data_IF_566145406815
#
_entry.id   IF_566145406815
#
_cell.length_a   1.000
_cell.length_b   1.000
_cell.length_c   1.000
_cell.angle_alpha   90.00
_cell.angle_beta   90.00
_cell.angle_gamma   90.00
#
_symmetry.space_group_name_H-M   'P 1'
#
loop_
_entity.id
_entity.type
_entity.pdbx_description
1 polymer ?
#
# COMPACT_ATOMS: atom_id res chain seq x y z
N UNK A 1 9.53 8.24 -6.78
CA UNK A 1 8.17 7.93 -6.11
C UNK A 1 8.37 7.25 -4.65
N UNK A 2 9.02 6.05 -4.39
CA UNK A 2 8.87 5.64 -2.99
C UNK A 2 9.36 6.77 -1.82
N UNK A 3 9.99 7.61 -1.96
CA UNK A 3 10.52 8.95 -0.69
C UNK A 3 9.36 9.89 -0.09
N UNK A 4 8.09 10.14 -1.96
CA UNK A 4 7.29 10.87 -1.76
C UNK A 4 5.85 10.26 -0.62
N UNK A 5 6.24 8.91 -0.51
CA UNK A 5 5.26 7.68 0.13
C UNK A 5 5.60 7.96 1.59
N UNK A 6 6.70 8.76 2.11
CA UNK A 6 7.64 7.80 3.63
C UNK A 6 7.44 6.89 3.95
N UNK A 7 7.57 5.78 3.15
CA UNK A 7 8.01 4.37 3.00
C UNK A 7 9.54 4.30 4.09
N UNK A 8 10.49 5.30 3.63
CA UNK A 8 12.12 5.45 3.73
C UNK A 8 12.64 6.41 4.46
N UNK A 9 13.29 6.84 5.27
CA UNK A 9 13.81 8.14 5.81
C UNK A 9 15.12 8.22 5.18
N UNK A 10 15.41 9.81 5.56
CA UNK A 10 16.38 9.86 4.55
C UNK A 10 18.00 9.39 4.60
N UNK A 11 18.08 8.65 5.76
CA UNK A 11 18.64 7.48 5.95
C UNK A 11 18.70 6.30 5.26
N UNK A 12 18.05 5.97 3.93
CA UNK A 12 17.28 4.89 3.52
C UNK A 12 16.91 3.71 4.82
N UNK A 13 15.81 3.86 5.88
CA UNK A 13 15.71 3.00 6.81
C UNK A 13 14.48 2.95 6.56
N UNK A 14 13.65 2.10 6.99
CA UNK A 14 12.11 1.92 7.36
C UNK A 14 11.48 3.23 7.81
N UNK A 15 11.01 3.62 7.30
CA UNK A 15 9.99 4.69 8.62
C UNK A 15 9.27 3.96 9.68
N UNK A 16 9.05 4.31 10.64
CA UNK A 16 8.60 3.92 12.13
C UNK A 16 7.01 4.89 12.21
N UNK A 17 6.18 4.44 12.70
CA UNK A 17 5.84 2.96 12.50
C UNK A 17 5.37 2.71 11.16
N UNK A 18 5.18 3.75 9.87
CA UNK A 18 4.24 3.30 8.87
C UNK A 18 5.00 2.58 7.82
N UNK A 19 6.49 2.76 7.63
CA UNK A 19 7.29 1.73 6.53
C UNK A 19 7.03 0.72 6.79
N UNK A 20 7.22 0.48 8.43
CA UNK A 20 7.13 -1.04 8.87
C UNK A 20 5.88 -1.66 9.00
N UNK A 21 5.14 -1.32 8.78
CA UNK A 21 3.51 -1.31 8.53
C UNK A 21 2.92 -1.98 7.10
N UNK A 22 4.21 -0.51 6.46
CA UNK A 22 3.80 -0.72 4.80
C UNK A 22 4.48 -2.35 4.24
N UNK A 23 5.94 -2.65 4.65
CA UNK A 23 6.58 -3.90 4.40
C UNK A 23 5.97 -4.99 5.46
N UNK A 24 4.93 -5.07 5.48
CA UNK A 24 3.80 -6.35 6.13
C UNK A 24 2.39 -6.97 4.93
N UNK A 25 2.64 -5.60 4.29
CA UNK A 25 1.90 -5.78 3.40
C UNK A 25 2.24 -6.49 2.23
N UNK A 26 1.80 -7.43 1.33
CA UNK A 26 2.31 -8.24 -0.11
C UNK A 26 2.06 -7.48 -1.01
N UNK A 27 1.60 -5.81 -0.91
CA UNK A 27 0.96 -5.41 -2.18
C UNK A 27 2.10 -3.68 -2.43
N UNK A 28 2.20 -3.27 -3.46
CA UNK A 28 2.98 -1.50 -3.67
C UNK A 28 2.84 -0.69 -2.56
N UNK A 29 3.78 -0.13 -2.21
CA UNK A 29 3.89 0.60 -0.68
C UNK A 29 2.89 1.81 -1.02
N UNK A 30 2.58 2.45 -2.06
CA UNK A 30 1.22 3.02 -2.12
C UNK A 30 0.03 2.41 -1.74
N UNK A 31 -0.28 1.31 -2.30
CA UNK A 31 -1.43 0.90 -1.84
C UNK A 31 -1.69 0.23 -0.19
N UNK A 32 -0.67 -0.10 -0.26
CA UNK A 32 0.07 -0.44 1.42
C UNK A 32 -0.30 0.85 2.37
N UNK A 33 0.42 2.09 1.89
CA UNK A 33 0.01 3.83 2.50
C UNK A 33 -1.50 3.81 2.53
N UNK A 34 -1.88 3.17 1.52
CA UNK A 34 -3.23 3.77 1.29
C UNK A 34 -4.24 3.36 2.56
N UNK A 35 -4.25 1.57 2.56
CA UNK A 35 -4.79 1.02 3.78
C UNK A 35 -4.62 1.15 5.11
N UNK A 36 -3.47 1.80 5.22
CA UNK A 36 -2.86 2.04 6.79
C UNK A 36 -3.81 3.27 7.24
N UNK A 37 -3.81 4.64 6.06
CA UNK A 37 -4.16 5.78 6.51
C UNK A 37 -5.35 5.56 6.51
N UNK A 38 -6.19 4.85 5.57
CA UNK A 38 -7.91 4.21 5.89
C UNK A 38 -8.67 4.16 7.09
N UNK A 39 -7.40 3.78 7.64
CA UNK A 39 -7.66 3.41 9.05
C UNK A 39 -8.04 4.23 10.19
N UNK A 40 -7.52 5.51 9.95
CA UNK A 40 -7.77 6.88 10.79
C UNK A 40 -8.65 7.54 10.54
N UNK A 41 -9.16 7.36 8.77
CA UNK A 41 -10.28 7.76 8.13
C UNK A 41 -11.66 6.89 8.28
N UNK A 42 -11.64 5.98 8.78
CA UNK A 42 -12.28 5.03 9.47
C UNK A 42 -13.06 4.46 8.02
N UNK A 43 -12.57 4.36 6.70
CA UNK A 43 -13.22 3.76 5.89
C UNK A 43 -12.02 3.03 5.44
N UNK A 44 -11.12 1.76 5.94
CA UNK A 44 -10.77 0.71 5.77
C UNK A 44 -11.31 -0.31 4.77
N UNK A 45 -12.52 -0.68 5.07
CA UNK A 45 -13.60 -1.51 4.69
C UNK A 45 -13.81 -1.00 3.11
N UNK A 46 -13.94 0.12 2.45
CA UNK A 46 -14.07 0.50 1.01
C UNK A 46 -13.20 0.50 0.40
N UNK A 47 -11.55 0.86 1.18
CA UNK A 47 -10.47 1.15 1.06
C UNK A 47 -9.82 -0.39 0.58
N UNK A 48 -10.54 -1.90 1.37
CA UNK A 48 -10.16 -2.94 1.28
C UNK A 48 -10.68 -3.55 -0.53
N UNK A 49 -11.72 -3.27 -0.39
CA UNK A 49 -12.50 -3.68 -1.06
C UNK A 49 -11.57 -2.89 -3.02
N UNK A 50 -11.51 -1.51 -2.88
CA UNK A 50 -11.01 -0.58 -4.18
C UNK A 50 -9.41 -1.31 -4.34
N UNK A 51 -8.87 -1.52 -3.20
CA UNK A 51 -7.42 -1.98 -3.51
C UNK A 51 -7.34 -3.36 -4.10
N UNK A 52 -8.58 -4.44 -3.54
CA UNK A 52 -8.77 -5.61 -4.05
C UNK A 52 -8.91 -5.88 -5.51
N UNK A 53 -9.79 -4.93 -5.61
CA UNK A 53 -10.49 -5.22 -7.11
C UNK A 53 -9.20 -4.55 -7.70
N UNK A 54 -8.96 -3.72 -7.61
CA UNK A 54 -7.66 -3.30 -8.73
C UNK A 54 -6.19 -4.26 -8.70
N UNK A 55 -5.81 -5.19 -7.58
CA UNK A 55 -4.94 -6.09 -7.61
C UNK A 55 -5.71 -7.16 -8.47
N UNK A 56 -7.03 -7.63 -8.12
CA UNK A 56 -7.59 -8.80 -8.72
C UNK A 56 -7.89 -8.53 -10.26
N UNK A 57 -7.81 -6.91 -10.90
CA UNK A 57 -7.91 -6.61 -12.33
C UNK A 57 -6.57 -6.89 -12.93
N UNK A 58 -5.03 -6.59 -12.61
CA UNK A 58 -3.92 -6.67 -12.78
C UNK A 58 -3.47 -7.56 -12.38
N UNK A 59 -4.30 -8.90 -11.98
CA UNK A 59 -3.69 -10.13 -11.85
C UNK A 59 -4.24 -10.75 -13.61
N UNK A 60 -5.09 -10.63 -13.97
CA UNK A 60 -6.17 -10.55 -15.06
C UNK A 60 -5.07 -9.93 -16.45
N UNK A 61 -4.46 -9.02 -16.42
CA UNK A 61 -3.73 -8.31 -17.78
C UNK A 61 -2.78 -9.20 -17.00
N UNK A 62 -1.86 -9.60 -16.15
CA UNK A 62 -1.09 -10.44 -16.22
C UNK A 62 -0.78 -11.66 -16.85
N UNK A 63 -2.24 -11.98 -16.60
CA UNK A 63 -2.10 -13.82 -17.69
C UNK A 63 -2.96 -13.72 -18.77
N UNK A 64 -3.07 -12.84 -19.48
CA UNK A 64 -3.26 -12.69 -20.96
C UNK A 64 -1.91 -12.31 -21.28
N UNK A 65 -0.63 -11.88 -21.36
CA UNK A 65 0.01 -11.80 -21.93
C UNK A 65 1.21 -12.71 -21.92
#
# INVERSE_FOLDING_TARGET
QVIMINYLTDHCKLSNPVGKQMARLPIDPMYSKALIVSTEFKCLEGMLIDVSSYSYLQCDDVQEQ
#
